data_IF_669645609469
#
_entry.id   IF_669645609469
#
_cell.length_a   1.000
_cell.length_b   1.000
_cell.length_c   1.000
_cell.angle_alpha   90.00
_cell.angle_beta   90.00
_cell.angle_gamma   90.00
#
_symmetry.space_group_name_H-M   'P 1'
#
loop_
_entity.id
_entity.type
_entity.pdbx_description
1 polymer ?
#
# COMPACT_ATOMS: atom_id res chain seq x y z
N UNK A 1 23.92 -67.85 -6.26
CA UNK A 1 24.12 -66.87 -7.54
C UNK A 1 24.57 -65.51 -6.49
N UNK A 2 25.88 -65.83 -7.02
CA UNK A 2 26.93 -64.63 -6.42
C UNK A 2 26.42 -63.11 -7.38
N UNK A 3 26.76 -62.25 -6.05
CA UNK A 3 26.98 -60.77 -6.50
C UNK A 3 27.27 -60.15 -5.16
N UNK A 4 28.62 -60.09 -5.19
CA UNK A 4 29.58 -58.89 -4.34
C UNK A 4 29.63 -57.73 -4.78
N UNK A 5 29.95 -56.18 -4.21
CA UNK A 5 29.95 -55.51 -2.94
C UNK A 5 30.12 -54.18 -3.08
N UNK A 6 29.97 -53.39 -1.81
CA UNK A 6 30.66 -52.17 -2.01
C UNK A 6 30.25 -51.74 -0.88
N UNK A 7 30.84 -51.26 -0.22
CA UNK A 7 31.21 -49.83 0.74
C UNK A 7 30.43 -49.19 1.58
N UNK A 8 30.51 -48.81 2.84
CA UNK A 8 31.73 -48.62 3.51
C UNK A 8 31.52 -48.01 4.96
N UNK A 9 32.19 -48.56 5.95
CA UNK A 9 32.09 -48.04 7.73
C UNK A 9 31.52 -46.61 7.46
N UNK A 10 30.59 -46.84 8.96
CA UNK A 10 30.38 -45.33 9.35
C UNK A 10 30.42 -45.66 11.03
N UNK A 11 32.07 -45.29 11.20
CA UNK A 11 32.24 -44.81 12.51
C UNK A 11 32.14 -43.29 13.06
N UNK A 12 31.60 -43.61 14.59
CA UNK A 12 31.16 -42.70 15.15
C UNK A 12 32.49 -41.65 15.74
N UNK A 13 31.89 -40.31 16.03
CA UNK A 13 32.69 -39.16 17.11
C UNK A 13 32.28 -37.98 15.95
N UNK A 14 31.99 -36.96 17.43
CA UNK A 14 31.60 -36.60 18.78
C UNK A 14 31.37 -35.18 18.41
N UNK A 15 30.40 -34.52 19.28
CA UNK A 15 30.66 -33.08 19.79
C UNK A 15 31.29 -32.90 20.87
N UNK A 16 31.89 -31.75 20.37
CA UNK A 16 32.39 -30.72 21.64
C UNK A 16 32.00 -29.40 21.39
N UNK A 17 30.86 -28.90 22.24
CA UNK A 17 31.20 -27.58 23.04
C UNK A 17 32.64 -27.07 23.54
N UNK A 18 33.39 -26.92 22.85
CA UNK A 18 34.51 -25.79 23.13
C UNK A 18 35.33 -24.63 22.00
N UNK A 19 35.35 -23.73 21.66
CA UNK A 19 36.35 -23.02 21.16
C UNK A 19 36.39 -21.63 21.19
N UNK A 20 36.98 -20.70 21.96
CA UNK A 20 37.54 -19.85 22.41
C UNK A 20 38.13 -18.96 21.05
N UNK A 21 37.43 -18.39 20.28
CA UNK A 21 38.17 -17.72 19.05
C UNK A 21 37.94 -16.37 19.30
N UNK A 22 38.45 -15.21 20.42
CA UNK A 22 39.46 -14.25 19.46
C UNK A 22 39.09 -13.09 18.78
N UNK A 23 39.04 -11.61 19.39
CA UNK A 23 38.74 -10.59 19.34
C UNK A 23 38.99 -10.17 17.75
N UNK A 24 38.25 -10.04 16.70
CA UNK A 24 38.35 -9.12 16.27
C UNK A 24 37.08 -7.99 16.00
N UNK A 25 37.76 -6.70 16.19
CA UNK A 25 37.28 -5.47 16.66
C UNK A 25 36.84 -5.47 14.71
N UNK A 26 35.76 -5.58 14.33
CA UNK A 26 35.09 -5.03 13.12
C UNK A 26 33.96 -4.29 14.01
N UNK A 27 34.13 -2.95 13.91
CA UNK A 27 33.34 -2.06 13.83
C UNK A 27 33.27 -1.70 12.45
N UNK A 28 32.37 -2.52 12.02
CA UNK A 28 31.92 -2.47 10.37
C UNK A 28 30.56 -1.40 10.81
N UNK A 29 31.09 -0.37 10.42
CA UNK A 29 30.07 1.13 10.25
C UNK A 29 28.87 0.47 9.12
N UNK A 30 28.21 -0.36 9.21
CA UNK A 30 27.02 -0.40 8.87
C UNK A 30 25.74 0.28 9.59
N UNK A 31 26.64 1.40 9.25
CA UNK A 31 25.33 2.75 9.41
C UNK A 31 23.70 2.35 10.00
N UNK A 32 23.46 2.82 11.34
CA UNK A 32 21.57 2.85 11.75
C UNK A 32 21.57 3.89 10.69
N UNK A 33 20.96 3.28 9.10
CA UNK A 33 20.44 4.46 8.39
C UNK A 33 18.93 3.91 8.39
N UNK A 34 18.18 4.33 9.72
CA UNK A 34 17.14 4.76 9.33
C UNK A 34 17.63 6.51 9.43
N UNK A 35 17.80 6.80 8.14
CA UNK A 35 17.77 8.22 7.76
C UNK A 35 16.81 8.97 8.46
N UNK A 36 16.81 10.11 8.71
CA UNK A 36 15.76 11.17 9.04
C UNK A 36 15.40 11.09 7.40
N UNK A 37 15.93 11.13 6.43
CA UNK A 37 15.83 11.22 5.08
C UNK A 37 14.58 10.16 4.61
N UNK A 38 15.03 8.81 4.92
CA UNK A 38 14.16 7.75 4.39
C UNK A 38 12.91 7.64 5.12
N UNK A 39 12.65 8.44 6.23
CA UNK A 39 11.64 8.32 7.43
C UNK A 39 10.60 9.55 6.19
N UNK A 40 10.91 10.88 5.65
CA UNK A 40 10.38 11.88 4.98
C UNK A 40 9.87 11.49 3.43
N UNK A 41 11.29 10.07 2.85
CA UNK A 41 11.15 9.75 1.67
C UNK A 41 9.24 8.79 2.05
N UNK A 42 9.42 7.81 2.95
CA UNK A 42 8.05 7.57 2.94
C UNK A 42 7.00 7.80 3.36
N UNK A 43 6.85 8.95 4.28
CA UNK A 43 6.05 9.98 4.55
C UNK A 43 5.15 10.60 3.11
N UNK A 44 6.50 11.19 2.43
CA UNK A 44 6.09 11.61 0.88
C UNK A 44 5.65 10.87 0.06
N UNK A 45 6.12 9.77 0.03
CA UNK A 45 5.19 8.62 -0.65
C UNK A 45 3.66 8.52 -0.65
N UNK A 46 3.73 8.34 1.20
CA UNK A 46 2.28 7.54 1.28
C UNK A 46 1.53 9.13 1.69
N UNK A 47 2.16 10.13 1.34
CA UNK A 47 1.21 11.73 1.28
C UNK A 47 0.51 11.44 -0.12
N UNK A 48 1.37 11.33 -0.83
CA UNK A 48 1.25 11.25 -2.65
C UNK A 48 0.37 9.94 -3.06
N UNK A 49 0.19 8.92 -1.92
CA UNK A 49 -0.62 8.20 -2.22
C UNK A 49 -2.13 7.95 -1.66
N UNK A 50 -2.10 8.96 -0.46
CA UNK A 50 -3.43 9.15 0.13
C UNK A 50 -3.97 10.40 -0.29
N UNK A 51 -3.12 11.05 -1.04
CA UNK A 51 -3.72 12.05 -2.29
C UNK A 51 -4.62 11.55 -3.19
N UNK A 52 -3.84 10.49 -4.09
CA UNK A 52 -4.74 9.96 -5.51
C UNK A 52 -6.02 9.60 -4.43
N UNK A 53 -5.69 8.54 -3.69
CA UNK A 53 -7.17 8.07 -2.99
C UNK A 53 -8.29 8.69 -2.68
N UNK A 54 -7.85 9.78 -1.87
CA UNK A 54 -8.67 10.90 -1.61
C UNK A 54 -9.59 12.16 -2.93
N UNK A 55 -9.05 11.89 -3.87
CA UNK A 55 -8.97 12.44 -4.97
C UNK A 55 -9.97 10.80 -6.34
N UNK A 56 -9.30 9.82 -5.90
CA UNK A 56 -10.57 8.94 -6.58
C UNK A 56 -11.68 8.87 -5.65
N UNK A 57 -11.89 8.51 -4.58
CA UNK A 57 -13.02 9.04 -3.39
C UNK A 57 -13.74 9.93 -3.79
N UNK A 58 -13.89 11.10 -4.25
CA UNK A 58 -14.21 12.40 -4.61
C UNK A 58 -15.22 12.09 -5.89
N UNK A 59 -14.40 11.31 -6.84
CA UNK A 59 -14.75 11.28 -8.02
C UNK A 59 -16.01 10.47 -7.79
N UNK A 60 -15.49 9.38 -7.30
CA UNK A 60 -16.67 8.01 -6.64
C UNK A 60 -17.79 8.86 -6.11
N UNK A 61 -17.84 9.86 -5.17
CA UNK A 61 -18.57 10.27 -4.34
C UNK A 61 -19.76 10.92 -5.46
N UNK A 62 -18.59 11.94 -6.12
CA UNK A 62 -19.12 12.42 -7.01
C UNK A 62 -20.53 12.14 -7.84
N UNK A 63 -19.90 10.89 -8.36
CA UNK A 63 -21.10 10.69 -9.57
C UNK A 63 -21.82 9.11 -9.00
N UNK A 64 -22.06 9.38 -7.52
CA UNK A 64 -23.00 8.06 -7.37
C UNK A 64 -23.98 8.00 -7.07
N UNK A 65 -24.69 9.15 -7.83
CA UNK A 65 -25.65 9.17 -8.47
C UNK A 65 -25.81 9.84 -9.60
N UNK A 66 -24.95 9.16 -10.58
CA UNK A 66 -24.94 9.97 -12.04
C UNK A 66 -24.78 8.15 -12.99
N UNK A 67 -26.22 8.55 -13.60
CA UNK A 67 -27.30 7.27 -14.55
C UNK A 67 -26.47 7.18 -15.56
N UNK A 68 -25.79 8.84 -16.50
CA UNK A 68 -25.41 8.95 -17.57
C UNK A 68 -24.30 8.92 -17.40
N UNK A 69 -22.82 8.33 -17.92
CA UNK A 69 -21.64 8.96 -18.06
C UNK A 69 -21.63 9.54 -19.83
N UNK A 70 -20.54 9.94 -20.11
CA UNK A 70 -20.01 10.37 -21.18
C UNK A 70 -20.45 9.02 -22.46
N UNK A 71 -20.65 8.21 -22.00
CA UNK A 71 -20.09 6.66 -23.17
C UNK A 71 -21.95 6.46 -22.86
N UNK A 72 -22.87 7.12 -22.37
CA UNK A 72 -24.13 6.40 -22.30
C UNK A 72 -24.04 5.75 -21.32
N UNK A 73 -23.04 4.77 -20.48
CA UNK A 73 -23.15 3.39 -19.50
C UNK A 73 -22.88 4.83 -18.24
N UNK A 74 -23.24 3.60 -17.54
CA UNK A 74 -23.40 4.29 -15.77
C UNK A 74 -22.01 4.39 -14.95
N UNK A 75 -21.28 5.36 -14.25
CA UNK A 75 -20.75 5.32 -13.90
C UNK A 75 -20.13 4.16 -13.00
N UNK A 76 -18.75 3.71 -13.17
CA UNK A 76 -18.03 2.74 -12.29
C UNK A 76 -17.31 3.13 -11.20
N UNK A 77 -17.38 3.12 -10.34
CA UNK A 77 -16.45 2.90 -8.80
C UNK A 77 -14.88 2.38 -9.13
N UNK A 78 -14.27 3.73 -8.91
CA UNK A 78 -12.68 3.50 -8.69
C UNK A 78 -12.02 3.32 -7.42
N UNK A 79 -11.31 2.46 -7.76
CA UNK A 79 -10.18 2.08 -6.70
C UNK A 79 -8.29 2.35 -7.07
N UNK A 80 -8.04 2.54 -5.72
CA UNK A 80 -6.54 2.98 -6.14
C UNK A 80 -6.01 1.54 -5.99
N UNK A 81 -4.91 1.20 -6.46
CA UNK A 81 -4.10 0.25 -6.09
C UNK A 81 -2.92 0.31 -5.32
N UNK A 82 -2.52 0.00 -4.41
CA UNK A 82 -1.03 0.19 -3.80
C UNK A 82 -0.02 -0.64 -3.86
N UNK A 83 0.89 -0.64 -4.11
CA UNK A 83 1.91 -1.46 -4.04
C UNK A 83 3.39 -0.88 -3.06
N UNK A 84 4.24 -1.69 -2.39
CA UNK A 84 5.40 -1.33 -1.62
C UNK A 84 6.40 -1.35 -2.67
N UNK A 85 6.97 0.20 -2.88
CA UNK A 85 7.96 0.18 -3.23
C UNK A 85 9.20 -0.48 -2.75
N UNK A 86 10.37 -1.67 -3.19
CA UNK A 86 11.17 -2.39 -2.83
C UNK A 86 12.23 -1.84 -2.26
N UNK A 87 12.25 -1.36 -1.16
CA UNK A 87 13.95 -0.47 -0.57
C UNK A 87 14.62 -2.34 -0.65
N UNK A 88 16.27 -1.44 -1.00
CA UNK A 88 17.16 -1.62 -0.75
C UNK A 88 17.62 -2.68 0.73
N UNK A 89 16.86 -1.69 1.51
CA UNK A 89 17.34 -2.67 2.79
C UNK A 89 15.83 -2.97 3.22
N UNK A 90 15.40 -3.82 3.29
CA UNK A 90 13.79 -4.69 4.35
C UNK A 90 13.38 -3.71 5.16
N UNK A 91 13.75 -2.73 5.90
CA UNK A 91 12.97 -2.11 6.97
C UNK A 91 12.09 -0.62 6.38
N UNK A 92 12.50 -0.25 5.50
CA UNK A 92 11.89 1.38 5.14
C UNK A 92 11.63 0.82 3.68
N UNK A 93 10.04 0.95 4.01
CA UNK A 93 9.39 0.50 2.32
C UNK A 93 8.57 1.89 2.06
N UNK A 94 8.65 2.45 1.00
CA UNK A 94 7.58 3.34 0.70
C UNK A 94 6.63 2.77 -0.33
N UNK A 95 5.37 4.10 -0.52
CA UNK A 95 4.59 3.14 -1.18
C UNK A 95 4.29 3.79 -2.78
N UNK A 96 3.50 3.19 -3.15
CA UNK A 96 3.46 3.63 -5.10
C UNK A 96 1.94 3.54 -5.14
N UNK A 97 1.59 4.20 -5.80
CA UNK A 97 -0.31 3.73 -6.54
C UNK A 97 0.32 3.31 -7.85
N UNK A 98 -0.09 1.94 -7.91
CA UNK A 98 0.28 1.33 -9.60
C UNK A 98 -0.83 1.76 -10.37
N UNK A 99 -2.30 2.06 -9.99
CA UNK A 99 -3.27 2.66 -10.68
C UNK A 99 -4.11 2.88 -10.49
N UNK A 100 -5.22 3.04 -11.08
CA UNK A 100 -6.62 3.35 -10.19
C UNK A 100 -7.34 2.42 -11.46
N UNK A 101 -8.26 1.33 -10.68
CA UNK A 101 -8.81 0.56 -11.47
C UNK A 101 -10.50 0.75 -11.30
N UNK A 102 -11.10 0.07 -12.29
CA UNK A 102 -12.39 0.16 -11.82
C UNK A 102 -13.05 -0.96 -11.58
N UNK A 103 -13.91 -0.85 -10.64
CA UNK A 103 -14.55 -1.82 -9.96
C UNK A 103 -15.92 -3.03 -10.92
N UNK A 104 -14.82 -3.61 -11.26
CA UNK A 104 -15.66 -4.71 -12.88
C UNK A 104 -16.67 -6.03 -11.85
N UNK A 105 -16.17 -6.23 -10.26
CA UNK A 105 -16.37 -7.74 -9.20
C UNK A 105 -17.59 -6.91 -9.19
N UNK A 106 -18.15 -5.89 -9.00
CA UNK A 106 -19.54 -5.29 -8.02
C UNK A 106 -20.11 -5.32 -8.82
N UNK A 107 -21.55 -5.68 -9.08
CA UNK A 107 -22.30 -5.83 -10.34
C UNK A 107 -23.39 -4.41 -9.62
N UNK A 108 -23.47 -3.54 -11.05
CA UNK A 108 -24.59 -2.09 -11.18
C UNK A 108 -25.70 -2.06 -10.28
N UNK A 109 -26.29 -0.94 -9.84
CA UNK A 109 -27.14 -1.17 -8.95
C UNK A 109 -28.65 -1.06 -9.78
N UNK A 110 -29.43 -1.47 -10.28
CA UNK A 110 -30.60 -1.56 -11.02
C UNK A 110 -31.85 -1.39 -10.16
N UNK A 111 -32.28 0.19 -10.88
CA UNK A 111 -33.55 0.58 -9.87
C UNK A 111 -34.88 0.45 -11.13
N UNK A 112 -36.24 0.09 -10.29
CA UNK A 112 -37.29 -0.01 -11.03
C UNK A 112 -37.89 1.79 -10.98
N UNK A 113 -38.15 2.09 -12.23
CA UNK A 113 -37.91 3.82 -12.37
C UNK A 113 -38.83 4.32 -13.59
N UNK A 114 -40.56 3.37 -14.07
CA UNK A 114 -40.76 3.43 -14.98
C UNK A 114 -41.32 4.55 -15.83
N UNK A 115 -41.04 5.94 -15.07
CA UNK A 115 -41.27 6.99 -15.94
C UNK A 115 -39.94 7.82 -15.99
N UNK A 116 -38.89 7.23 -15.79
CA UNK A 116 -37.63 7.78 -16.25
C UNK A 116 -36.92 7.42 -17.85
N UNK A 117 -36.93 9.00 -18.58
CA UNK A 117 -36.69 8.63 -19.80
C UNK A 117 -35.44 7.97 -20.68
N UNK A 118 -34.73 7.72 -19.03
CA UNK A 118 -33.64 6.66 -18.90
C UNK A 118 -33.55 5.34 -18.72
N UNK A 119 -35.00 5.00 -18.54
CA UNK A 119 -35.34 3.48 -18.15
C UNK A 119 -35.43 2.47 -19.13
N UNK A 120 -34.53 1.39 -19.26
CA UNK A 120 -34.90 0.58 -20.18
C UNK A 120 -36.34 0.16 -20.76
N UNK A 121 -36.52 -1.12 -21.52
CA UNK A 121 -38.18 -1.43 -21.75
C UNK A 121 -38.73 -1.87 -20.74
N UNK A 122 -38.17 -2.45 -19.22
CA UNK A 122 -38.73 -3.13 -18.55
C UNK A 122 -38.94 -1.92 -17.93
N UNK A 123 -38.17 -0.76 -17.61
CA UNK A 123 -38.44 0.12 -16.64
C UNK A 123 -37.25 0.24 -15.60
N UNK A 124 -36.33 -0.22 -15.95
CA UNK A 124 -35.25 -0.09 -15.07
C UNK A 124 -33.98 0.86 -15.13
N UNK A 125 -34.14 1.46 -14.25
CA UNK A 125 -32.59 2.69 -14.63
C UNK A 125 -31.13 1.64 -14.12
N UNK A 126 -30.03 1.50 -14.89
CA UNK A 126 -29.00 1.38 -14.62
C UNK A 126 -28.21 2.47 -13.34
N UNK A 127 -27.94 2.07 -12.06
CA UNK A 127 -27.02 3.11 -11.57
C UNK A 127 -26.00 2.55 -10.90
N UNK A 128 -25.25 3.41 -10.72
CA UNK A 128 -23.36 3.10 -10.06
C UNK A 128 -23.39 2.07 -9.26
N UNK A 129 -22.33 1.67 -9.38
CA UNK A 129 -21.85 0.42 -8.13
C UNK A 129 -21.51 1.22 -7.19
N UNK A 130 -21.28 2.69 -6.84
CA UNK A 130 -20.41 3.16 -5.68
C UNK A 130 -21.86 3.06 -4.39
N UNK A 131 -21.13 2.87 -3.31
CA UNK A 131 -21.61 2.91 -1.99
C UNK A 131 -21.36 4.18 -1.48
N UNK A 132 -22.14 5.01 -0.97
CA UNK A 132 -21.64 6.26 -0.76
C UNK A 132 -21.02 6.55 0.95
N UNK A 133 -21.43 5.34 1.43
CA UNK A 133 -20.96 4.88 3.12
C UNK A 133 -19.67 4.58 3.47
N UNK A 134 -19.21 3.48 1.98
CA UNK A 134 -18.01 2.50 2.18
C UNK A 134 -17.02 3.97 1.95
N UNK A 135 -17.27 5.06 0.71
CA UNK A 135 -16.52 6.03 0.21
C UNK A 135 -16.46 7.17 0.93
N UNK A 136 -17.26 7.52 1.84
CA UNK A 136 -17.15 8.22 2.94
C UNK A 136 -16.40 7.81 4.18
N UNK A 137 -16.20 6.43 4.36
CA UNK A 137 -15.71 5.62 5.55
C UNK A 137 -13.63 5.91 4.75
N UNK A 138 -14.04 5.52 3.13
CA UNK A 138 -12.68 5.62 2.59
C UNK A 138 -12.30 6.57 2.72
N UNK A 139 -12.80 7.96 2.74
CA UNK A 139 -12.28 9.38 2.27
C UNK A 139 -12.01 9.93 3.84
N UNK A 140 -12.64 9.42 5.42
CA UNK A 140 -12.14 9.86 6.16
C UNK A 140 -10.73 8.94 6.73
N UNK A 141 -10.69 7.39 6.71
CA UNK A 141 -9.53 6.53 6.32
C UNK A 141 -8.16 7.47 5.68
N UNK A 142 -8.60 7.94 4.56
CA UNK A 142 -7.58 8.51 3.54
C UNK A 142 -7.26 9.88 4.11
N UNK A 143 -8.23 10.62 4.50
CA UNK A 143 -7.58 11.74 5.29
C UNK A 143 -7.15 11.75 6.73
N UNK A 144 -7.32 10.49 7.45
CA UNK A 144 -6.27 10.69 8.52
C UNK A 144 -5.15 9.88 8.35
N UNK A 145 -4.88 9.01 7.30
CA UNK A 145 -3.74 8.36 7.41
C UNK A 145 -2.53 10.15 6.62
N UNK A 146 -3.13 10.34 5.69
CA UNK A 146 -2.55 11.56 5.21
C UNK A 146 -2.06 12.67 6.66
N UNK A 147 -3.21 13.34 7.12
CA UNK A 147 -2.92 13.75 8.20
C UNK A 147 -2.03 13.07 8.97
N UNK A 148 -1.42 11.92 9.84
CA UNK A 148 -0.86 11.19 10.03
C UNK A 148 0.66 11.37 9.83
N UNK A 149 0.92 11.38 8.39
CA UNK A 149 2.06 11.14 7.49
C UNK A 149 2.44 12.84 7.45
N UNK A 150 1.71 13.67 7.62
CA UNK A 150 2.13 14.98 7.08
C UNK A 150 2.70 15.20 8.79
N UNK A 151 2.34 14.78 10.01
CA UNK A 151 2.67 15.06 11.40
C UNK A 151 4.34 14.19 11.75
N UNK A 152 3.93 13.01 11.23
CA UNK A 152 5.38 12.15 10.81
C UNK A 152 6.55 13.39 10.20
N UNK A 153 6.19 13.74 8.97
CA UNK A 153 6.97 14.74 8.15
C UNK A 153 7.56 16.37 9.17
N UNK A 154 6.37 16.67 9.90
CA UNK A 154 7.10 17.76 10.39
C UNK A 154 7.72 17.60 11.58
N UNK A 155 7.50 16.02 12.64
CA UNK A 155 8.19 15.59 13.40
C UNK A 155 9.92 15.55 13.34
N UNK A 156 9.76 15.15 11.73
CA UNK A 156 11.13 14.70 11.15
C UNK A 156 11.87 15.76 10.61
N UNK A 157 10.96 16.77 10.38
CA UNK A 157 11.88 17.79 9.88
C UNK A 157 12.59 18.62 11.32
N UNK A 158 11.38 18.84 12.34
CA UNK A 158 11.72 19.37 13.96
C UNK A 158 13.17 18.80 14.12
N UNK A 159 13.27 17.90 14.11
CA UNK A 159 14.74 16.59 14.60
C UNK A 159 15.52 17.19 13.67
N UNK A 160 15.68 17.42 12.72
CA UNK A 160 16.57 17.42 11.40
C UNK A 160 17.29 18.72 12.09
N UNK A 161 16.11 19.87 11.72
CA UNK A 161 16.52 21.05 12.57
C UNK A 161 17.56 21.42 13.60
N UNK A 162 17.09 20.78 14.84
CA UNK A 162 17.76 20.20 15.85
C UNK A 162 19.23 19.54 15.71
N UNK A 163 19.60 18.98 15.25
CA UNK A 163 20.51 18.19 14.84
C UNK A 163 21.60 18.88 14.66
N UNK A 164 21.10 20.07 13.34
CA UNK A 164 22.03 20.80 12.28
C UNK A 164 22.25 22.05 13.34
N UNK A 165 21.78 22.57 14.58
CA UNK A 165 22.22 23.47 15.68
C UNK A 165 22.99 23.12 16.41
N UNK A 166 23.28 21.37 16.31
CA UNK A 166 24.00 21.17 17.78
C UNK A 166 25.63 20.72 17.20
N UNK A 167 25.90 21.14 15.62
CA UNK A 167 27.07 21.12 14.94
C UNK A 167 27.67 22.90 14.96
N UNK A 168 26.99 23.97 15.45
CA UNK A 168 27.83 25.05 15.57
C UNK A 168 27.95 25.24 17.49
#
# INVERSE_FOLDING_TARGET
MCGAPGRTVSARRASPCDERIESDNAFNDSGTDMSLFKVMDVAGSALTAQSKRMNVVASNLANAESVTGPDGTAYRAKQVVFSPEQGTDGYATGVSVDGVVEDTVTPMKRMHQPGNPLADADGYVTMPNVDVVDEMVNMISASRSYQANVEVANTTKTMAAKALTLGQ
#
